data_IF_115318796422
#
_entry.id   IF_115318796422
#
_cell.length_a   1.000
_cell.length_b   1.000
_cell.length_c   1.000
_cell.angle_alpha   90.00
_cell.angle_beta   90.00
_cell.angle_gamma   90.00
#
_symmetry.space_group_name_H-M   'P 1'
#
loop_
_entity.id
_entity.type
_entity.pdbx_description
1 polymer ?
#
# COMPACT_ATOMS: atom_id res chain seq x y z
N UNK A 1 10.52 13.32 1.91
CA UNK A 1 9.37 13.39 2.74
C UNK A 1 10.31 12.92 3.93
N UNK A 2 10.27 13.45 5.42
CA UNK A 2 10.96 12.99 6.21
C UNK A 2 9.89 12.57 7.43
N UNK A 3 10.19 11.50 8.11
CA UNK A 3 9.11 11.17 9.59
C UNK A 3 8.82 12.55 10.26
N UNK A 4 9.51 13.66 10.06
CA UNK A 4 9.17 15.05 10.78
C UNK A 4 8.61 15.95 10.22
N UNK A 5 8.78 16.05 8.89
CA UNK A 5 7.57 17.22 8.24
C UNK A 5 6.47 16.35 8.14
N UNK A 6 6.33 14.72 8.39
CA UNK A 6 5.13 14.07 7.91
C UNK A 6 4.53 14.60 9.40
N UNK A 7 5.07 14.14 10.96
CA UNK A 7 4.52 14.39 11.46
C UNK A 7 4.42 16.17 12.17
N UNK A 8 4.75 17.28 11.77
CA UNK A 8 4.67 18.30 11.61
C UNK A 8 3.47 18.48 10.66
N UNK A 9 3.17 18.39 9.62
CA UNK A 9 1.65 18.19 8.89
C UNK A 9 0.45 17.52 9.64
N UNK A 10 0.63 16.58 10.58
CA UNK A 10 -0.16 15.93 11.36
C UNK A 10 -0.60 16.85 12.62
N UNK A 11 0.66 17.89 12.69
CA UNK A 11 0.34 18.29 14.22
C UNK A 11 0.79 17.57 15.39
N UNK A 12 1.55 16.32 15.13
CA UNK A 12 2.31 15.50 15.96
C UNK A 12 3.46 15.82 16.45
N UNK A 13 3.86 15.78 17.65
CA UNK A 13 5.02 16.28 18.21
C UNK A 13 6.14 14.98 18.80
N UNK A 14 5.56 14.02 18.43
CA UNK A 14 6.94 12.74 18.20
C UNK A 14 6.47 11.76 16.41
N UNK A 15 7.31 12.36 16.29
CA UNK A 15 7.85 11.98 14.78
C UNK A 15 8.44 10.60 14.83
N UNK A 16 9.30 10.10 16.03
CA UNK A 16 9.90 8.55 16.13
C UNK A 16 8.19 7.56 15.94
N UNK A 17 7.36 8.18 16.35
CA UNK A 17 6.03 7.45 16.85
C UNK A 17 5.73 7.11 15.14
N UNK A 18 6.02 8.00 13.96
CA UNK A 18 5.68 7.26 12.81
C UNK A 18 6.54 6.29 12.13
N UNK A 19 7.93 6.20 12.68
CA UNK A 19 9.04 5.39 12.24
C UNK A 19 8.48 4.35 13.06
N UNK A 20 8.07 3.87 14.46
CA UNK A 20 7.71 2.70 14.55
C UNK A 20 6.59 1.92 14.15
N UNK A 21 5.34 2.92 13.94
CA UNK A 21 4.71 2.64 13.02
C UNK A 21 4.18 1.69 11.89
N UNK A 22 5.32 2.62 11.21
CA UNK A 22 5.53 2.29 9.78
C UNK A 22 6.51 0.99 9.83
N UNK A 23 7.19 0.68 10.86
CA UNK A 23 8.28 -0.62 11.10
C UNK A 23 6.89 -1.69 11.32
N UNK A 24 6.47 -1.70 12.53
CA UNK A 24 4.87 -2.39 12.76
C UNK A 24 4.34 -2.79 11.53
N UNK A 25 3.86 -2.12 10.81
CA UNK A 25 3.00 -2.40 9.92
C UNK A 25 3.65 -3.40 8.67
N UNK A 26 4.98 -2.83 8.27
CA UNK A 26 5.87 -3.46 7.15
C UNK A 26 6.23 -5.04 7.95
N UNK A 27 6.27 -5.30 9.13
CA UNK A 27 6.69 -6.82 9.83
C UNK A 27 5.27 -7.39 10.37
N UNK A 28 4.05 -6.68 10.47
CA UNK A 28 3.03 -7.48 10.76
C UNK A 28 1.69 -6.96 10.18
N UNK A 29 1.89 -6.17 9.50
CA UNK A 29 0.60 -5.80 8.80
C UNK A 29 0.01 -4.63 9.54
N UNK A 30 -1.18 -4.35 9.46
CA UNK A 30 -2.14 -3.30 9.85
C UNK A 30 -2.39 -3.97 11.39
N UNK A 31 -2.46 -5.26 11.27
CA UNK A 31 -2.92 -6.11 12.40
C UNK A 31 -2.19 -5.74 13.13
N UNK A 32 -0.87 -5.55 13.04
CA UNK A 32 0.41 -5.04 14.81
C UNK A 32 0.08 -4.18 15.48
N UNK A 33 -0.38 -3.19 14.57
CA UNK A 33 -0.58 -1.62 14.94
C UNK A 33 -1.56 -2.18 16.27
N UNK A 34 -2.41 -3.35 16.47
CA UNK A 34 -3.73 -3.39 17.13
C UNK A 34 -2.84 -4.48 18.83
N UNK A 35 -1.67 -4.97 18.31
CA UNK A 35 -1.18 -5.87 19.66
C UNK A 35 -1.17 -4.81 21.08
N UNK A 36 -1.48 -5.86 21.95
CA UNK A 36 -1.43 -5.14 23.21
C UNK A 36 -0.14 -4.76 23.66
N UNK A 37 0.05 -3.63 23.99
CA UNK A 37 1.88 -3.02 24.06
C UNK A 37 1.75 -3.10 25.77
N UNK A 38 3.16 -3.85 26.22
CA UNK A 38 2.88 -3.55 27.75
C UNK A 38 2.47 -4.99 28.56
N UNK A 39 2.24 -5.19 29.60
CA UNK A 39 1.82 -5.92 30.94
C UNK A 39 0.70 -7.10 30.08
N UNK A 40 1.45 -8.42 30.19
CA UNK A 40 0.39 -9.24 29.60
C UNK A 40 -1.01 -8.79 30.73
N UNK A 41 -2.33 -9.30 30.39
CA UNK A 41 -3.55 -8.98 31.42
C UNK A 41 -3.31 -10.09 32.10
N UNK A 42 -3.43 -9.86 33.98
CA UNK A 42 -3.40 -10.98 35.26
C UNK A 42 -4.43 -12.01 35.02
N UNK A 43 -5.52 -11.65 34.07
CA UNK A 43 -6.29 -12.59 34.34
C UNK A 43 -6.37 -13.10 32.48
N UNK A 44 -7.40 -14.32 32.37
CA UNK A 44 -7.63 -14.96 31.58
C UNK A 44 -8.06 -14.41 30.73
N UNK A 45 -7.70 -14.44 28.85
CA UNK A 45 -8.17 -13.29 27.97
C UNK A 45 -9.81 -13.55 27.98
N UNK A 46 -10.63 -12.66 28.60
CA UNK A 46 -11.50 -12.67 27.50
C UNK A 46 -11.31 -12.56 26.15
N UNK A 47 -13.10 -13.73 25.75
CA UNK A 47 -12.54 -13.68 24.15
C UNK A 47 -13.07 -12.32 23.89
N UNK A 48 -12.59 -11.71 22.70
CA UNK A 48 -12.87 -10.49 22.24
C UNK A 48 -14.41 -10.22 22.35
N UNK A 49 -15.17 -9.56 23.39
CA UNK A 49 -16.36 -8.95 23.54
C UNK A 49 -16.24 -7.96 22.74
N UNK A 50 -16.55 -7.21 21.55
CA UNK A 50 -17.13 -5.81 21.44
C UNK A 50 -16.03 -5.05 21.42
N UNK A 51 -14.95 -4.70 20.70
CA UNK A 51 -14.58 -3.73 20.06
C UNK A 51 -15.65 -3.08 19.91
N UNK A 52 -16.48 -2.01 20.26
CA UNK A 52 -17.18 -1.13 20.06
C UNK A 52 -16.20 0.00 19.48
N UNK A 53 -16.16 -0.43 18.22
CA UNK A 53 -15.21 0.61 17.51
C UNK A 53 -16.44 2.16 17.49
N UNK A 54 -15.89 2.93 17.71
CA UNK A 54 -16.38 4.41 18.10
C UNK A 54 -15.72 4.78 16.23
N UNK A 55 -17.50 4.19 15.85
CA UNK A 55 -17.40 4.37 14.23
C UNK A 55 -17.93 6.51 14.21
N UNK A 56 -16.87 7.05 14.40
CA UNK A 56 -16.96 8.09 13.91
C UNK A 56 -17.97 8.44 12.80
N UNK A 57 -18.83 9.25 12.57
CA UNK A 57 -19.67 9.36 11.32
C UNK A 57 -19.10 9.84 9.74
N UNK A 58 -18.21 10.76 10.55
CA UNK A 58 -17.01 11.23 9.16
C UNK A 58 -15.71 10.81 8.38
N UNK A 59 -15.75 9.34 9.13
CA UNK A 59 -14.48 8.21 8.07
C UNK A 59 -15.57 8.17 6.68
N UNK A 60 -15.13 9.09 6.10
CA UNK A 60 -14.68 8.18 4.91
C UNK A 60 -13.37 7.62 5.40
N UNK A 61 -13.70 5.96 4.75
CA UNK A 61 -12.75 5.18 5.93
C UNK A 61 -11.50 5.69 5.24
N UNK A 62 -10.41 5.37 5.62
CA UNK A 62 -9.00 5.51 5.20
C UNK A 62 -8.82 4.27 4.51
N UNK A 63 -9.51 2.92 4.60
CA UNK A 63 -9.73 1.92 3.57
C UNK A 63 -10.63 2.39 2.33
N UNK A 64 -11.35 3.22 2.13
CA UNK A 64 -12.08 3.54 0.49
C UNK A 64 -11.32 4.17 0.17
N UNK A 65 -10.35 5.27 0.43
CA UNK A 65 -9.17 5.36 -0.24
C UNK A 65 -8.26 5.32 -0.72
N UNK A 66 -7.87 3.91 0.12
CA UNK A 66 -6.74 2.67 0.05
C UNK A 66 -7.43 1.94 -1.32
N UNK A 67 -8.77 1.64 -1.24
CA UNK A 67 -9.17 0.79 -2.15
C UNK A 67 -9.59 1.64 -3.63
N UNK A 68 -9.82 2.88 -3.68
CA UNK A 68 -9.75 3.41 -4.81
C UNK A 68 -8.33 4.06 -5.47
N UNK A 69 -7.06 4.39 -4.23
CA UNK A 69 -6.03 4.25 -5.40
C UNK A 69 -6.13 2.58 -5.43
N UNK A 70 -6.11 1.96 -4.66
CA UNK A 70 -5.63 0.66 -5.30
C UNK A 70 -5.84 0.18 -6.52
N UNK A 71 -6.82 0.29 -6.83
CA UNK A 71 -7.72 0.38 -8.34
C UNK A 71 -7.57 0.80 -9.33
N UNK A 72 -7.04 2.43 -8.71
CA UNK A 72 -5.79 3.13 -10.12
C UNK A 72 -4.94 2.88 -10.21
N UNK A 73 -4.14 2.18 -9.34
CA UNK A 73 -2.43 1.57 -9.46
C UNK A 73 -2.75 -0.06 -10.19
N UNK A 74 -4.08 -0.60 -9.94
CA UNK A 74 -4.01 -1.86 -10.63
C UNK A 74 -4.19 -1.29 -12.25
N UNK A 75 -5.39 -0.42 -12.29
CA UNK A 75 -5.66 0.37 -13.86
C UNK A 75 -4.63 0.62 -14.71
N UNK A 76 -3.32 1.37 -14.16
CA UNK A 76 -2.05 1.77 -14.62
C UNK A 76 -0.94 0.11 -14.97
N UNK A 77 -1.39 -0.14 -13.92
CA UNK A 77 -0.83 -1.45 -14.34
C UNK A 77 -0.56 -2.28 -15.43
N UNK A 78 -2.59 -2.37 -15.66
CA UNK A 78 -3.16 -2.85 -16.72
C UNK A 78 -2.20 -2.49 -17.83
N UNK A 79 -3.08 -1.15 -18.19
CA UNK A 79 -2.19 -0.27 -19.30
C UNK A 79 -1.02 -0.48 -19.78
N UNK A 80 0.12 0.05 -19.04
CA UNK A 80 1.51 -0.50 -18.64
C UNK A 80 1.87 -2.07 -19.26
N UNK A 81 1.17 -2.92 -19.00
CA UNK A 81 1.25 -4.43 -19.50
C UNK A 81 0.60 -4.10 -21.37
N UNK A 82 -0.22 -3.83 -21.82
CA UNK A 82 -0.95 -3.69 -22.81
C UNK A 82 -0.09 -2.73 -23.87
N UNK A 83 0.56 -1.42 -23.46
CA UNK A 83 1.52 -0.85 -23.88
C UNK A 83 2.83 -1.83 -23.88
N UNK A 84 3.60 -2.43 -23.24
CA UNK A 84 4.80 -3.18 -23.19
C UNK A 84 5.00 -4.20 -24.31
N UNK A 85 3.61 -4.71 -24.24
CA UNK A 85 3.64 -6.04 -25.07
C UNK A 85 3.57 -5.73 -26.46
N UNK A 86 2.56 -4.11 -27.01
CA UNK A 86 2.67 -3.96 -27.95
C UNK A 86 3.81 -3.30 -28.47
N UNK A 87 4.67 -2.48 -27.81
CA UNK A 87 5.87 -2.04 -28.16
C UNK A 87 7.19 -3.51 -28.06
N UNK A 88 7.08 -4.56 -27.47
CA UNK A 88 7.66 -6.04 -28.47
C UNK A 88 7.29 -6.48 -29.61
N UNK A 89 6.33 -6.58 -29.84
CA UNK A 89 5.19 -6.82 -30.92
C UNK A 89 5.65 -5.89 -32.14
N UNK A 90 5.94 -4.87 -31.29
CA UNK A 90 6.72 -3.88 -33.10
C UNK A 90 8.17 -3.87 -33.11
N UNK A 91 8.46 -4.10 -32.02
CA UNK A 91 9.85 -4.46 -32.51
C UNK A 91 10.47 -5.97 -33.29
N UNK A 92 9.88 -7.22 -32.51
CA UNK A 92 9.51 -8.41 -33.29
C UNK A 92 9.61 -7.86 -35.00
N UNK A 93 8.47 -7.12 -35.58
CA UNK A 93 8.22 -6.88 -36.68
C UNK A 93 9.10 -6.14 -37.11
N UNK A 94 9.64 -4.98 -36.35
CA UNK A 94 10.60 -4.16 -37.11
C UNK A 94 12.06 -5.17 -37.71
N UNK A 95 12.34 -6.11 -36.61
CA UNK A 95 13.56 -7.17 -36.48
C UNK A 95 12.93 -8.31 -37.55
N UNK A 96 11.89 -8.62 -38.18
CA UNK A 96 11.76 -9.35 -38.84
C UNK A 96 11.86 -8.74 -40.54
N UNK A 97 11.34 -7.69 -41.10
CA UNK A 97 11.43 -6.58 -41.35
C UNK A 97 13.00 -6.61 -42.04
N UNK A 98 13.83 -5.97 -41.28
CA UNK A 98 15.06 -6.10 -41.45
C UNK A 98 15.84 -7.33 -41.92
N UNK A 99 15.48 -8.82 -41.65
CA UNK A 99 16.11 -9.78 -41.76
C UNK A 99 15.31 -10.34 -43.14
N UNK A 100 14.21 -9.83 -43.83
CA UNK A 100 13.43 -10.08 -44.84
C UNK A 100 14.40 -8.91 -46.09
N UNK A 101 14.47 -7.94 -45.93
CA UNK A 101 15.24 -6.87 -46.43
C UNK A 101 17.12 -7.48 -46.86
N UNK A 102 17.92 -8.37 -46.00
CA UNK A 102 19.20 -8.33 -45.86
C UNK A 102 19.17 -9.84 -46.74
N UNK A 103 18.15 -10.62 -46.81
CA UNK A 103 17.66 -12.02 -47.37
C UNK A 103 17.78 -12.02 -48.97
N UNK A 104 17.35 -10.56 -49.55
CA UNK A 104 17.06 -10.08 -50.75
C UNK A 104 18.44 -9.97 -51.44
#
# INVERSE_FOLDING_TARGET
MSYREVANSLGMNNPSLLCNWRTTILKKGVDGLSEQRGRPPKMGKRKKADKKIFQDPKKITREDVNVERLRQLENENLDLRIENEFLKELGRLQEAEKQQQRNK
#
